data_IF_940664626606
#
_entry.id   IF_940664626606
#
_cell.length_a   1.000
_cell.length_b   1.000
_cell.length_c   1.000
_cell.angle_alpha   90.00
_cell.angle_beta   90.00
_cell.angle_gamma   90.00
#
_symmetry.space_group_name_H-M   'P 1'
#
loop_
_entity.id
_entity.type
_entity.pdbx_description
1 polymer ?
#
# COMPACT_ATOMS: atom_id res chain seq x y z
N UNK A 1 -0.94 -0.90 20.94
CA UNK A 1 -1.43 -1.53 19.85
C UNK A 1 -1.46 -1.11 19.17
N UNK A 2 -0.78 -1.99 17.68
CA UNK A 2 -0.54 -1.32 15.91
C UNK A 2 -1.38 -2.19 15.43
N UNK A 3 -3.19 -1.96 15.92
CA UNK A 3 -3.91 -2.50 15.34
C UNK A 3 -4.99 -1.24 14.87
N UNK A 4 -5.35 -0.22 15.90
CA UNK A 4 -5.85 0.36 15.73
C UNK A 4 -5.67 1.84 14.46
N UNK A 5 -4.10 1.48 14.09
CA UNK A 5 -4.03 2.44 13.11
C UNK A 5 -4.07 2.13 11.79
N UNK A 6 -3.76 0.93 11.41
CA UNK A 6 -4.05 -0.21 10.43
C UNK A 6 -5.17 -0.07 10.10
N UNK A 7 -6.37 -0.38 10.58
CA UNK A 7 -7.39 -0.74 10.46
C UNK A 7 -8.07 1.00 10.10
N UNK A 8 -7.58 2.16 10.99
CA UNK A 8 -8.02 2.88 10.47
C UNK A 8 -7.63 3.50 9.02
N UNK A 9 -6.44 3.24 8.73
CA UNK A 9 -5.51 3.54 7.36
C UNK A 9 -6.58 2.57 6.39
N UNK A 10 -6.67 1.12 6.55
CA UNK A 10 -7.93 0.49 5.43
C UNK A 10 -9.06 1.24 5.35
N UNK A 11 -9.69 1.44 6.65
CA UNK A 11 -10.80 2.21 6.42
C UNK A 11 -10.87 3.22 5.83
N UNK A 12 -9.72 4.22 5.37
CA UNK A 12 -9.30 5.36 4.39
C UNK A 12 -9.23 5.24 3.19
N UNK A 13 -8.46 3.94 3.25
CA UNK A 13 -8.06 3.33 1.54
C UNK A 13 -9.54 2.75 0.72
N UNK A 14 -10.35 2.10 1.71
CA UNK A 14 -11.62 1.95 0.86
C UNK A 14 -12.66 2.65 1.02
N UNK A 15 -13.01 3.83 2.15
CA UNK A 15 -14.09 4.50 1.89
C UNK A 15 -13.60 5.73 0.72
N UNK A 16 -12.18 6.10 0.67
CA UNK A 16 -11.40 6.76 -0.47
C UNK A 16 -11.96 6.05 -1.72
N UNK A 17 -11.51 4.74 -1.67
CA UNK A 17 -11.46 4.01 -2.76
C UNK A 17 -13.45 4.19 -3.66
N UNK A 18 -13.98 3.82 -1.93
CA UNK A 18 -15.65 3.98 -3.16
C UNK A 18 -16.18 3.12 -4.16
N UNK A 19 -15.64 1.74 -3.60
CA UNK A 19 -15.75 0.32 -3.90
C UNK A 19 -15.50 0.30 -5.84
N UNK A 20 -14.87 1.27 -5.51
CA UNK A 20 -13.68 1.02 -7.11
C UNK A 20 -12.62 0.02 -7.01
N UNK A 21 -12.54 -0.97 -7.89
CA UNK A 21 -10.35 -1.45 -8.07
C UNK A 21 -9.99 -0.39 -7.98
N UNK A 22 -8.88 -0.53 -6.97
CA UNK A 22 -7.43 0.51 -6.47
C UNK A 22 -6.15 -0.77 -6.46
N UNK A 23 -5.07 -0.20 -6.65
CA UNK A 23 -3.88 -0.80 -6.51
C UNK A 23 -3.14 -0.41 -5.00
N UNK A 24 -2.42 -1.44 -4.72
CA UNK A 24 -1.95 -0.84 -3.11
C UNK A 24 -0.11 -1.26 -3.18
N UNK A 25 0.45 -0.36 -2.78
CA UNK A 25 1.92 -0.84 -2.90
C UNK A 25 2.14 -0.20 -1.22
N UNK A 26 3.44 -0.52 -0.95
CA UNK A 26 4.06 -0.41 0.37
C UNK A 26 5.59 -0.09 0.76
N UNK A 27 5.97 1.10 1.42
CA UNK A 27 6.91 0.87 2.15
C UNK A 27 7.21 0.49 3.77
N UNK A 28 8.13 -0.64 3.62
CA UNK A 28 7.51 -1.60 5.05
C UNK A 28 9.56 -1.33 5.66
N UNK A 29 8.84 -2.11 6.76
CA UNK A 29 10.40 -2.22 7.93
C UNK A 29 9.99 -4.13 8.52
N UNK A 30 10.10 -5.24 8.07
CA UNK A 30 11.51 -5.00 6.70
C UNK A 30 11.41 -4.87 5.40
N UNK A 31 12.00 -4.36 4.78
CA UNK A 31 11.57 -3.64 3.43
C UNK A 31 11.35 -4.88 2.25
N UNK A 32 10.29 -4.30 1.85
CA UNK A 32 9.86 -4.86 0.64
C UNK A 32 8.72 -6.81 1.61
N UNK A 33 8.57 -7.06 2.98
CA UNK A 33 7.54 -7.42 3.13
C UNK A 33 6.46 -6.82 3.20
N UNK A 34 5.20 -7.46 3.08
CA UNK A 34 3.80 -7.04 3.16
C UNK A 34 2.93 -7.89 3.75
N UNK A 35 3.53 -8.84 4.45
CA UNK A 35 2.73 -10.22 4.76
C UNK A 35 1.73 -9.52 5.53
N UNK A 36 2.00 -8.55 6.49
CA UNK A 36 0.90 -7.53 7.77
C UNK A 36 -0.16 -7.28 7.07
N UNK A 37 0.20 -6.40 5.87
CA UNK A 37 -1.26 -5.49 4.75
C UNK A 37 -1.64 -6.32 4.39
N UNK A 38 -1.07 -7.10 3.65
CA UNK A 38 -1.63 -8.75 2.78
C UNK A 38 -2.74 -9.31 4.12
N UNK A 39 -2.70 -9.89 4.88
CA UNK A 39 -3.32 -10.38 6.03
C UNK A 39 -4.40 -9.32 6.25
N UNK A 40 -4.19 -8.35 6.67
CA UNK A 40 -5.07 -7.10 7.16
C UNK A 40 -5.94 -7.17 5.99
N UNK A 41 -5.61 -6.81 4.24
CA UNK A 41 -6.35 -7.01 3.50
C UNK A 41 -7.63 -7.93 3.54
N UNK A 42 -6.79 -9.45 3.21
CA UNK A 42 -7.51 -10.23 3.31
C UNK A 42 -8.35 -10.55 4.46
N UNK A 43 -7.93 -10.40 5.98
CA UNK A 43 -9.05 -10.66 7.03
C UNK A 43 -10.06 -9.42 7.78
N UNK A 44 -9.38 -8.47 6.89
CA UNK A 44 -10.35 -7.25 7.75
C UNK A 44 -10.66 -6.36 6.37
N UNK A 45 -10.16 -6.17 5.28
CA UNK A 45 -10.92 -5.73 4.10
C UNK A 45 -11.81 -6.19 3.01
N UNK A 46 -11.53 -7.35 3.39
CA UNK A 46 -12.14 -8.46 2.38
C UNK A 46 -14.00 -8.67 3.14
N UNK A 47 -13.74 -8.72 4.89
CA UNK A 47 -14.90 -9.21 5.46
C UNK A 47 -15.70 -7.90 5.57
N UNK A 48 -14.90 -6.86 5.60
CA UNK A 48 -15.80 -5.37 6.06
C UNK A 48 -16.49 -5.17 4.64
N UNK A 49 -15.33 -4.91 3.57
CA UNK A 49 -15.50 -4.00 2.14
C UNK A 49 -15.89 -5.13 0.74
N UNK A 50 -15.76 -6.38 1.36
CA UNK A 50 -16.26 -7.41 0.19
C UNK A 50 -15.47 -7.81 -0.69
N UNK A 51 -14.06 -6.46 -1.08
CA UNK A 51 -13.30 -6.92 -2.31
C UNK A 51 -11.76 -7.12 -1.79
N UNK A 52 -10.67 -7.16 -2.34
CA UNK A 52 -9.66 -6.93 -2.32
C UNK A 52 -8.50 -6.17 -3.28
N UNK A 53 -7.74 -5.44 -3.27
CA UNK A 53 -6.84 -4.44 -3.68
C UNK A 53 -6.15 -5.43 -4.81
N UNK A 54 -5.36 -4.83 -5.42
CA UNK A 54 -4.55 -5.52 -6.43
C UNK A 54 -2.70 -5.15 -5.86
N UNK A 55 -2.03 -6.19 -5.13
CA UNK A 55 -0.48 -5.35 -4.76
C UNK A 55 0.57 -5.18 -6.29
N UNK A 56 0.68 -3.53 -6.05
CA UNK A 56 1.98 -3.30 -6.53
C UNK A 56 3.29 -3.04 -5.95
N UNK A 57 4.21 -2.99 -6.75
CA UNK A 57 5.72 -3.27 -6.39
C UNK A 57 6.25 -4.41 -5.22
N UNK A 58 7.36 -4.15 -4.95
CA UNK A 58 8.30 -5.53 -5.06
C UNK A 58 7.68 -6.22 -3.45
N UNK A 59 7.73 -7.23 -3.81
CA UNK A 59 7.59 -8.52 -2.68
C UNK A 59 9.16 -9.76 -2.42
N UNK A 60 8.61 -9.50 -1.23
CA UNK A 60 10.15 -10.32 -0.65
C UNK A 60 9.35 -11.60 -0.79
N UNK A 61 10.56 -12.41 -1.96
CA UNK A 61 10.67 -14.23 -2.01
C UNK A 61 10.48 -14.43 -0.86
N UNK A 62 9.33 -16.02 -0.44
CA UNK A 62 9.32 -16.60 0.60
C UNK A 62 8.18 -16.07 1.57
N UNK A 63 7.70 -14.91 1.55
CA UNK A 63 6.91 -14.08 1.99
C UNK A 63 5.07 -14.27 0.97
N UNK A 64 4.56 -15.25 1.10
CA UNK A 64 3.53 -15.34 0.11
C UNK A 64 2.38 -14.16 0.73
N UNK A 65 1.42 -13.85 -0.19
CA UNK A 65 0.35 -12.71 0.27
C UNK A 65 -0.97 -13.54 -0.16
N UNK A 66 -2.14 -13.61 0.19
CA UNK A 66 -3.41 -14.07 -0.18
C UNK A 66 -3.61 -12.92 -1.50
N UNK A 67 -3.29 -11.69 -1.42
CA UNK A 67 -4.10 -10.90 -2.58
C UNK A 67 -3.36 -10.75 -3.77
N UNK A 68 -3.79 -10.89 -5.32
CA UNK A 68 -2.93 -10.36 -6.24
C UNK A 68 -1.74 -9.66 -6.58
N UNK A 69 -1.07 -9.86 -7.27
CA UNK A 69 0.46 -9.31 -7.03
C UNK A 69 0.31 -8.87 -8.69
N UNK A 70 0.78 -7.51 -8.94
CA UNK A 70 1.03 -7.14 -10.34
C UNK A 70 2.20 -6.24 -11.09
N UNK A 71 3.16 -6.46 -11.49
CA UNK A 71 4.55 -5.91 -11.85
C UNK A 71 3.94 -4.92 -12.96
N UNK A 72 2.94 -5.33 -13.75
CA UNK A 72 2.81 -4.88 -14.69
C UNK A 72 2.00 -3.33 -14.53
N UNK A 73 2.69 -2.51 -14.53
CA UNK A 73 2.41 -1.08 -14.28
C UNK A 73 0.91 -0.40 -14.76
N UNK A 74 0.71 -0.84 -16.12
CA UNK A 74 0.01 -0.14 -17.21
C UNK A 74 -1.26 -1.08 -17.08
N UNK A 75 -1.49 -2.45 -16.24
CA UNK A 75 -2.54 -3.11 -16.42
C UNK A 75 -3.37 -2.81 -14.71
N UNK A 76 -2.51 -1.90 -13.76
CA UNK A 76 -3.35 -1.53 -12.68
C UNK A 76 -4.54 -0.67 -12.41
N UNK A 77 -5.41 -0.39 -11.76
CA UNK A 77 -6.02 0.56 -11.47
C UNK A 77 -5.51 1.85 -11.56
N UNK A 78 -5.98 2.84 -12.53
CA UNK A 78 -5.51 4.25 -12.22
C UNK A 78 -5.69 4.93 -10.29
N UNK A 79 -6.53 4.31 -9.74
CA UNK A 79 -6.85 4.78 -8.40
C UNK A 79 -5.62 3.84 -7.44
N UNK A 80 -4.45 4.62 -6.70
CA UNK A 80 -3.49 3.67 -6.49
C UNK A 80 -3.06 4.02 -4.91
N UNK A 81 -2.83 3.50 -3.99
CA UNK A 81 -2.61 3.86 -2.81
C UNK A 81 -1.12 3.38 -2.11
N UNK A 82 -0.54 4.20 -1.26
CA UNK A 82 0.81 3.92 -1.14
C UNK A 82 0.89 3.95 0.11
N UNK A 83 1.03 2.60 1.25
CA UNK A 83 0.96 2.52 2.83
C UNK A 83 2.59 2.66 2.83
N UNK A 84 2.82 3.88 4.02
CA UNK A 84 4.14 4.08 4.28
C UNK A 84 4.84 3.81 5.82
N UNK A 85 5.05 3.06 6.38
CA UNK A 85 5.63 2.78 7.71
C UNK A 85 6.70 3.77 7.78
N UNK A 86 6.96 4.00 9.40
CA UNK A 86 8.15 4.66 10.15
C UNK A 86 9.29 3.53 9.08
N UNK A 87 10.49 4.85 8.46
CA UNK A 87 11.37 4.19 7.58
C UNK A 87 12.72 4.77 8.66
N UNK A 88 12.51 4.36 9.78
CA UNK A 88 13.87 3.79 10.92
C UNK A 88 14.64 2.46 10.41
N UNK A 89 15.48 2.96 10.11
CA UNK A 89 16.50 1.93 10.01
C UNK A 89 16.88 1.80 7.94
N UNK A 90 15.70 2.11 7.15
CA UNK A 90 16.32 2.53 6.01
C UNK A 90 17.41 3.67 5.61
N UNK A 91 17.87 2.88 4.43
CA UNK A 91 19.29 4.12 4.39
C UNK A 91 18.75 5.18 3.60
N UNK A 92 19.20 6.64 3.33
CA UNK A 92 18.25 7.63 2.48
C UNK A 92 18.45 7.26 0.84
N UNK A 93 19.14 6.54 0.34
CA UNK A 93 19.41 6.54 -0.79
C UNK A 93 18.83 5.47 -1.10
N UNK A 94 18.37 4.28 -0.19
CA UNK A 94 16.85 3.41 -0.69
C UNK A 94 15.66 3.96 -0.74
N UNK A 95 15.53 4.96 0.35
CA UNK A 95 14.03 5.74 0.35
C UNK A 95 13.96 6.61 -0.45
N UNK A 96 14.85 7.66 -1.39
CA UNK A 96 14.96 8.48 -2.20
C UNK A 96 14.80 7.92 -3.79
N UNK A 97 15.51 7.00 -3.68
CA UNK A 97 14.96 5.62 -5.11
C UNK A 97 13.83 5.54 -4.78
N UNK A 98 13.27 4.51 -3.99
CA UNK A 98 12.11 3.97 -3.34
C UNK A 98 10.99 5.17 -4.35
N UNK A 99 10.84 6.03 -3.63
CA UNK A 99 9.88 7.58 -3.96
C UNK A 99 10.07 8.13 -5.40
N UNK A 100 11.33 8.48 -5.81
CA UNK A 100 11.41 8.70 -7.29
C UNK A 100 10.87 7.22 -7.99
N UNK A 101 11.15 6.19 -7.79
CA UNK A 101 10.72 4.98 -8.88
C UNK A 101 8.75 5.20 -8.87
N UNK A 102 8.49 5.46 -7.77
CA UNK A 102 7.06 5.43 -7.57
C UNK A 102 6.39 7.08 -7.97
N UNK A 103 7.08 7.72 -8.34
CA UNK A 103 6.72 9.03 -8.82
C UNK A 103 6.99 9.00 -10.42
N UNK A 104 7.53 7.93 -10.93
CA UNK A 104 7.63 7.69 -12.37
C UNK A 104 6.18 7.54 -13.00
N UNK A 105 5.61 6.66 -12.08
CA UNK A 105 4.39 5.69 -12.68
C UNK A 105 2.94 6.41 -11.68
N UNK A 106 3.01 7.30 -10.67
CA UNK A 106 1.64 7.79 -10.15
C UNK A 106 2.22 9.29 -9.38
N UNK A 107 1.62 10.11 -9.03
CA UNK A 107 1.53 11.54 -8.47
C UNK A 107 0.32 11.36 -7.39
N UNK A 108 1.13 12.24 -6.35
CA UNK A 108 0.09 12.37 -5.19
C UNK A 108 -1.09 12.72 -5.35
N UNK A 109 -1.98 12.82 -4.83
CA UNK A 109 -2.91 13.22 -4.79
C UNK A 109 -3.47 13.81 -3.09
N UNK A 110 -3.60 12.86 -2.57
CA UNK A 110 -3.74 13.78 -0.60
C UNK A 110 -2.40 12.29 -0.04
N UNK A 111 -1.97 13.01 1.38
CA UNK A 111 -1.76 11.84 2.12
C UNK A 111 -2.34 11.81 3.51
N UNK A 112 -2.45 11.47 4.27
CA UNK A 112 -3.24 11.24 5.26
C UNK A 112 -2.14 10.20 6.48
N UNK A 113 -2.24 11.10 7.97
CA UNK A 113 -1.38 10.08 8.76
C UNK A 113 -2.82 9.35 9.60
N UNK A 114 -1.74 7.85 9.99
CA UNK A 114 -2.95 7.15 10.86
C UNK A 114 -1.50 6.61 12.03
N UNK A 115 -1.31 7.72 13.37
CA UNK A 115 -0.29 7.11 14.44
C UNK A 115 0.97 7.43 13.41
N UNK A 116 1.62 6.26 13.36
CA UNK A 116 3.17 6.60 12.78
C UNK A 116 3.31 6.01 11.38
N UNK A 117 2.25 5.60 10.97
CA UNK A 117 1.87 5.02 9.36
C UNK A 117 0.99 6.38 8.69
N UNK A 118 1.53 6.39 7.33
CA UNK A 118 1.42 7.39 6.33
C UNK A 118 1.01 6.88 5.52
N UNK A 119 -0.61 6.88 4.73
CA UNK A 119 -1.00 6.62 3.78
C UNK A 119 -1.52 7.50 2.27
N UNK A 120 -0.86 7.62 1.45
CA UNK A 120 -0.61 8.79 0.23
C UNK A 120 -1.59 7.73 -0.95
N UNK A 121 -2.61 8.61 -1.13
CA UNK A 121 -3.86 8.79 -2.07
C UNK A 121 -3.00 8.79 -3.50
N UNK A 122 -2.88 8.16 -4.38
CA UNK A 122 -1.87 8.47 -5.48
C UNK A 122 -2.79 8.39 -7.25
N UNK A 123 -2.61 8.69 -7.87
CA UNK A 123 -3.21 8.49 -9.49
C UNK A 123 -1.95 8.11 -10.20
N UNK A 124 -2.55 7.32 -11.49
CA UNK A 124 -1.43 7.35 -12.15
C UNK A 124 -1.56 8.33 -13.11
N UNK A 125 0.08 8.49 -13.73
CA UNK A 125 0.06 9.07 -14.89
C UNK A 125 0.04 8.63 -15.99
#
# INVERSE_FOLDING_TARGET
>A
MLLSSEKQALDYIYKSAGDKPFAVGSLTIPYSINTTWNYLFEWYGRQKYNYLPVWVGPVAQGYPGSIPVSNVRSDLPTLQFLIVEPTVGIDSYTLQKFFREENYFTRIEEEKAFGTITVQRRQRI
#
